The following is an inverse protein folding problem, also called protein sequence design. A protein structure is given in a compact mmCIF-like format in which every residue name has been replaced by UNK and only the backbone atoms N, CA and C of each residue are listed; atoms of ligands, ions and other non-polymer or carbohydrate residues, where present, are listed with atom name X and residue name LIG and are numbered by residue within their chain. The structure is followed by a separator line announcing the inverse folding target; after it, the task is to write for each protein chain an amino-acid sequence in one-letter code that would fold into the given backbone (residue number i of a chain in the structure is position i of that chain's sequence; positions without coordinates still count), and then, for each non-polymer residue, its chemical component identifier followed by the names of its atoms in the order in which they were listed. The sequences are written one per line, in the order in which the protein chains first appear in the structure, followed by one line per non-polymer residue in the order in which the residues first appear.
data_IF_725685278526
#
_entry.id   IF_725685278526
#
_cell.length_a   1.000
_cell.length_b   1.000
_cell.length_c   1.000
_cell.angle_alpha   90.00
_cell.angle_beta   90.00
_cell.angle_gamma   90.00
#
_symmetry.space_group_name_H-M   'P 1'
#
loop_
_entity.id
_entity.type
_entity.pdbx_description
1 polymer ?
#
# COMPACT_ATOMS: atom_id res chain seq x y z
N UNK A 1 -52.17 -40.85 54.39
CA UNK A 1 -50.60 -40.49 55.01
C UNK A 1 -50.44 -40.36 52.93
N UNK A 2 -49.81 -38.84 53.26
CA UNK A 2 -48.66 -38.32 52.26
C UNK A 2 -49.34 -38.34 50.46
N UNK A 3 -49.74 -36.88 50.90
CA UNK A 3 -49.39 -36.17 49.34
C UNK A 3 -48.14 -35.61 48.61
N UNK A 4 -47.69 -36.20 47.52
CA UNK A 4 -46.26 -35.79 46.95
C UNK A 4 -46.67 -35.48 45.21
N UNK A 5 -46.87 -33.50 45.38
CA UNK A 5 -46.87 -32.97 43.94
C UNK A 5 -45.88 -32.74 43.69
N UNK A 6 -44.72 -32.91 42.74
CA UNK A 6 -43.39 -32.25 42.14
C UNK A 6 -43.94 -31.47 41.41
N UNK A 7 -43.71 -29.76 41.27
CA UNK A 7 -43.40 -28.75 40.45
C UNK A 7 -42.08 -28.88 40.53
N UNK A 8 -41.46 -28.97 38.90
CA UNK A 8 -40.57 -28.71 38.40
C UNK A 8 -40.08 -27.92 37.19
N UNK A 9 -39.99 -26.69 38.06
CA UNK A 9 -39.63 -24.97 36.83
C UNK A 9 -38.59 -25.93 36.14
N UNK A 10 -39.05 -25.60 34.69
CA UNK A 10 -37.99 -25.68 33.39
C UNK A 10 -37.68 -23.86 33.54
N UNK A 11 -36.45 -23.05 33.64
CA UNK A 11 -36.20 -21.97 33.51
C UNK A 11 -35.08 -22.83 32.17
N UNK A 12 -35.96 -22.23 30.76
CA UNK A 12 -35.28 -21.96 29.43
C UNK A 12 -34.87 -20.91 29.37
N UNK A 13 -33.48 -20.68 29.54
CA UNK A 13 -32.55 -18.94 29.66
C UNK A 13 -32.62 -19.53 27.78
N UNK A 14 -33.67 -18.61 27.07
CA UNK A 14 -33.49 -18.10 25.81
C UNK A 14 -32.06 -17.31 25.40
N UNK A 15 -31.02 -17.42 25.49
CA UNK A 15 -29.76 -16.30 24.70
C UNK A 15 -30.32 -16.06 23.54
N UNK A 16 -31.46 -14.81 23.86
CA UNK A 16 -30.95 -13.82 22.96
C UNK A 16 -30.18 -13.58 22.61
N UNK A 17 -29.54 -13.35 21.33
CA UNK A 17 -27.96 -12.80 20.88
C UNK A 17 -28.79 -11.41 20.13
N UNK A 18 -28.52 -10.52 21.08
CA UNK A 18 -29.42 -9.42 20.30
C UNK A 18 -28.02 -8.89 19.40
N UNK A 19 -28.69 -8.49 18.26
CA UNK A 19 -28.04 -8.24 16.96
C UNK A 19 -27.40 -6.82 17.45
N UNK A 20 -25.89 -6.55 17.38
CA UNK A 20 -24.84 -5.01 17.44
C UNK A 20 -25.17 -4.43 16.51
N UNK A 21 -25.29 -2.74 16.71
CA UNK A 21 -25.47 -1.36 16.00
C UNK A 21 -23.96 -0.64 15.99
N UNK A 22 -23.79 -0.38 14.82
CA UNK A 22 -22.56 0.87 14.60
C UNK A 22 -23.19 1.88 14.17
N UNK A 23 -23.63 3.00 15.17
CA UNK A 23 -24.33 4.16 14.88
C UNK A 23 -23.14 5.28 14.98
N UNK A 24 -23.45 6.39 13.74
CA UNK A 24 -22.19 7.46 13.69
C UNK A 24 -23.37 9.08 13.51
N UNK A 25 -22.13 10.09 13.65
CA UNK A 25 -22.76 11.16 13.29
C UNK A 25 -21.23 11.90 13.38
N UNK A 26 -21.37 12.77 12.33
CA UNK A 26 -20.69 13.51 11.80
C UNK A 26 -20.82 14.91 12.43
N UNK A 27 -19.06 15.54 12.80
CA UNK A 27 -19.17 16.84 13.08
C UNK A 27 -17.99 17.42 12.33
N UNK A 28 -18.03 18.62 11.84
CA UNK A 28 -19.43 19.43 11.22
C UNK A 28 -20.19 18.28 10.55
N UNK A 29 -21.37 18.50 9.99
CA UNK A 29 -21.97 17.95 8.94
C UNK A 29 -21.59 17.92 7.82
N UNK A 30 -21.63 16.97 7.17
CA UNK A 30 -20.98 16.72 6.00
C UNK A 30 -22.04 16.14 4.70
N UNK A 31 -21.91 16.43 3.87
CA UNK A 31 -22.86 15.38 3.03
C UNK A 31 -22.21 14.45 2.09
N UNK A 32 -22.17 13.08 2.61
CA UNK A 32 -21.79 11.94 2.00
C UNK A 32 -22.87 10.73 1.69
N UNK A 33 -22.77 10.62 0.24
CA UNK A 33 -23.51 9.35 0.28
C UNK A 33 -24.28 8.08 0.59
N UNK A 34 -23.40 7.54 1.60
CA UNK A 34 -23.12 6.20 2.20
C UNK A 34 -21.92 6.01 2.97
N UNK A 35 -22.02 5.33 3.75
CA UNK A 35 -20.90 4.61 5.07
C UNK A 35 -20.75 3.09 4.54
N UNK A 36 -20.03 3.19 3.91
CA UNK A 36 -19.23 1.39 4.10
C UNK A 36 -18.48 0.60 4.94
N UNK A 37 -19.19 -0.45 5.98
CA UNK A 37 -18.77 -0.95 6.41
C UNK A 37 -17.41 -2.60 6.19
N UNK A 38 -16.31 -2.26 6.42
CA UNK A 38 -15.32 -3.41 6.09
C UNK A 38 -14.98 -4.28 7.65
N UNK A 39 -14.60 -5.23 7.23
CA UNK A 39 -13.65 -5.79 8.33
C UNK A 39 -12.39 -6.02 7.51
N UNK A 40 -11.22 -5.64 8.99
CA UNK A 40 -9.57 -5.83 7.80
C UNK A 40 -9.13 -7.17 8.48
N UNK A 41 -8.58 -7.30 7.44
CA UNK A 41 -7.68 -8.66 7.41
C UNK A 41 -6.14 -8.19 6.74
N UNK A 42 -5.30 -8.11 7.77
CA UNK A 42 -4.12 -7.60 7.40
C UNK A 42 -4.18 -6.40 6.06
N UNK A 43 -3.69 -6.30 5.29
CA UNK A 43 -4.17 -5.29 4.23
C UNK A 43 -5.58 -5.69 3.56
N UNK A 44 -6.09 -6.47 3.67
CA UNK A 44 -7.53 -6.90 2.96
C UNK A 44 -8.84 -6.09 3.58
N UNK A 45 -9.53 -5.52 2.82
CA UNK A 45 -11.07 -5.50 3.42
C UNK A 45 -11.97 -6.31 2.92
N UNK A 46 -12.59 -6.94 3.90
CA UNK A 46 -14.29 -7.57 3.55
C UNK A 46 -15.30 -6.57 3.78
N UNK A 47 -16.18 -6.39 2.98
CA UNK A 47 -16.96 -6.12 2.68
C UNK A 47 -18.05 -7.01 3.47
N UNK A 48 -18.78 -5.90 4.72
CA UNK A 48 -20.11 -6.25 5.27
C UNK A 48 -20.97 -5.70 5.38
N UNK A 49 -21.28 -4.45 5.42
CA UNK A 49 -22.94 -3.56 5.17
C UNK A 49 -22.55 -2.63 4.64
N UNK A 50 -23.57 -1.22 4.23
CA UNK A 50 -23.66 -0.35 4.34
C UNK A 50 -24.78 0.58 4.94
N UNK A 51 -25.10 1.70 4.94
CA UNK A 51 -25.99 2.39 5.23
C UNK A 51 -26.10 4.14 3.99
N UNK A 52 -26.87 4.45 3.98
CA UNK A 52 -26.92 5.82 3.77
C UNK A 52 -27.29 7.03 4.72
N UNK A 53 -26.33 7.81 4.46
CA UNK A 53 -25.44 8.93 5.00
C UNK A 53 -26.84 9.86 5.10
N UNK A 54 -27.90 10.33 6.04
CA UNK A 54 -29.18 11.21 6.00
C UNK A 54 -28.47 12.30 7.12
N UNK A 55 -28.33 14.20 7.05
CA UNK A 55 -27.67 15.07 7.61
C UNK A 55 -26.77 14.56 8.61
N UNK A 56 -25.65 13.69 8.05
CA UNK A 56 -24.47 13.62 8.77
C UNK A 56 -24.49 12.58 9.78
N UNK A 57 -25.76 11.73 9.61
CA UNK A 57 -25.93 10.37 10.43
C UNK A 57 -25.67 8.95 9.56
N UNK A 58 -25.85 7.72 10.55
CA UNK A 58 -25.33 6.86 9.63
C UNK A 58 -26.03 5.47 10.87
N UNK A 59 -26.64 4.77 10.51
CA UNK A 59 -26.90 3.50 11.28
C UNK A 59 -26.95 1.88 10.87
N UNK A 60 -25.23 1.23 10.70
CA UNK A 60 -25.17 0.07 10.62
C UNK A 60 -25.54 -1.49 10.96
N UNK A 61 -26.04 -2.28 10.62
CA UNK A 61 -26.73 -3.21 11.60
C UNK A 61 -25.70 -4.38 11.35
N UNK A 62 -24.72 -4.79 12.18
CA UNK A 62 -23.55 -5.61 12.48
C UNK A 62 -24.53 -7.33 12.08
N UNK A 63 -23.74 -8.10 11.29
CA UNK A 63 -24.36 -9.59 11.20
C UNK A 63 -24.16 -10.16 12.24
N UNK A 64 -25.11 -11.17 12.97
CA UNK A 64 -24.48 -11.98 14.00
C UNK A 64 -23.51 -13.04 14.02
N UNK A 65 -23.15 -13.26 12.99
CA UNK A 65 -21.97 -14.04 13.01
C UNK A 65 -20.28 -13.33 12.40
N UNK A 66 -20.73 -11.78 12.85
CA UNK A 66 -19.06 -11.14 12.72
C UNK A 66 -18.40 -11.47 13.71
N UNK A 67 -17.27 -11.82 13.85
CA UNK A 67 -15.90 -11.79 14.45
C UNK A 67 -15.45 -10.59 15.00
N UNK A 68 -15.25 -10.44 16.59
CA UNK A 68 -14.90 -9.44 17.05
C UNK A 68 -13.22 -9.24 15.59
N UNK A 69 -13.04 -7.91 15.63
CA UNK A 69 -11.50 -6.88 15.07
C UNK A 69 -11.52 -5.70 14.74
N UNK A 70 -10.94 -5.12 14.43
CA UNK A 70 -11.11 -3.74 13.34
C UNK A 70 -11.77 -3.70 11.88
N UNK A 71 -12.94 -3.15 11.98
CA UNK A 71 -13.75 -2.82 10.85
C UNK A 71 -13.62 -0.92 10.52
N UNK A 72 -13.85 -1.30 9.76
CA UNK A 72 -13.43 0.21 8.72
C UNK A 72 -14.58 0.78 8.12
N UNK A 73 -14.83 1.92 9.11
CA UNK A 73 -16.32 2.91 8.28
C UNK A 73 -15.45 4.16 7.49
N UNK A 74 -16.02 3.55 5.73
CA UNK A 74 -15.27 4.24 4.89
C UNK A 74 -16.55 4.87 4.27
N UNK A 75 -16.28 6.52 4.07
CA UNK A 75 -17.50 6.98 3.51
C UNK A 75 -17.14 7.57 2.19
N UNK A 76 -15.55 8.03 1.69
CA UNK A 76 -14.89 8.68 0.57
C UNK A 76 -13.65 7.61 0.08
N UNK A 77 -14.44 6.92 -0.82
CA UNK A 77 -13.11 6.18 -1.77
C UNK A 77 -11.94 7.25 -2.41
N UNK A 78 -12.68 8.45 -2.93
CA UNK A 78 -11.47 9.05 -3.98
C UNK A 78 -10.77 9.64 -2.81
N UNK A 79 -10.84 10.20 -1.39
CA UNK A 79 -10.25 10.54 -1.13
C UNK A 79 -9.80 9.99 0.07
N UNK A 80 -9.92 8.93 0.35
CA UNK A 80 -9.80 7.67 1.04
C UNK A 80 -9.88 8.00 3.08
N UNK A 81 -11.44 8.95 2.58
CA UNK A 81 -11.64 9.33 4.00
C UNK A 81 -12.39 8.00 5.06
N UNK A 82 -11.67 7.56 5.99
CA UNK A 82 -12.51 6.17 7.19
C UNK A 82 -11.88 6.71 8.03
N UNK A 83 -12.79 5.75 8.88
CA UNK A 83 -12.39 5.45 10.47
C UNK A 83 -12.95 4.23 11.03
N UNK A 84 -11.31 4.07 11.29
CA UNK A 84 -11.66 2.46 11.76
C UNK A 84 -11.78 2.29 13.65
N UNK A 85 -12.69 1.07 13.72
CA UNK A 85 -13.24 1.28 14.72
C UNK A 85 -12.69 -0.30 15.66
N UNK A 86 -12.64 -0.71 16.96
CA UNK A 86 -12.95 -2.14 17.71
C UNK A 86 -13.95 -2.51 17.34
N UNK A 87 -14.47 -3.42 16.49
CA UNK A 87 -16.12 -3.89 17.26
C UNK A 87 -14.98 -5.64 18.19
N UNK A 88 -15.59 -5.02 19.54
CA UNK A 88 -15.71 -6.36 20.74
C UNK A 88 -16.88 -7.14 20.95
N UNK A 89 -18.03 -7.57 20.17
CA UNK A 89 -19.36 -7.71 20.41
C UNK A 89 -19.86 -6.70 21.21
N UNK A 90 -19.74 -5.40 20.71
CA UNK A 90 -20.61 -4.30 21.46
C UNK A 90 -21.36 -3.05 20.79
N UNK A 91 -22.51 -3.27 21.22
CA UNK A 91 -22.61 -1.69 20.19
C UNK A 91 -21.89 -0.05 20.21
N UNK A 92 -21.88 0.19 19.06
CA UNK A 92 -21.14 1.61 18.82
C UNK A 92 -21.70 2.60 18.23
N UNK A 93 -22.07 3.40 19.50
CA UNK A 93 -22.07 5.39 18.86
C UNK A 93 -21.04 6.06 19.29
N UNK A 94 -20.66 6.62 18.18
CA UNK A 94 -20.04 7.57 18.34
C UNK A 94 -19.96 9.00 17.33
N UNK A 95 -19.54 9.93 17.62
CA UNK A 95 -18.98 11.19 16.72
C UNK A 95 -17.99 11.89 16.40
N UNK A 96 -17.42 12.07 15.04
CA UNK A 96 -16.60 12.35 14.28
C UNK A 96 -16.06 13.22 13.08
N UNK A 97 -15.25 13.89 13.07
CA UNK A 97 -14.72 15.15 12.16
C UNK A 97 -14.72 14.38 10.83
N UNK A 98 -15.17 14.56 9.86
CA UNK A 98 -15.27 13.83 8.06
C UNK A 98 -14.20 14.47 7.62
N UNK A 99 -13.06 15.58 8.27
CA UNK A 99 -11.89 15.64 7.28
C UNK A 99 -10.57 15.30 8.16
N UNK A 100 -10.86 14.74 9.65
CA UNK A 100 -9.97 14.12 10.69
C UNK A 100 -10.18 12.63 11.79
N UNK A 101 -11.11 11.88 10.51
CA UNK A 101 -11.77 11.03 11.54
C UNK A 101 -11.74 9.79 12.83
N UNK A 102 -10.00 9.44 12.56
CA UNK A 102 -9.48 9.11 13.26
C UNK A 102 -8.41 9.76 14.47
N UNK A 103 -8.22 11.05 14.58
CA UNK A 103 -8.23 11.81 15.53
C UNK A 103 -9.07 12.68 16.21
N UNK A 104 -10.40 13.01 15.69
CA UNK A 104 -11.17 13.59 16.58
C UNK A 104 -12.45 13.04 16.57
N UNK A 105 -12.37 11.68 16.95
CA UNK A 105 -13.97 11.14 17.39
C UNK A 105 -13.38 10.78 19.04
N UNK A 106 -14.97 10.86 19.46
CA UNK A 106 -15.51 10.28 20.49
C UNK A 106 -16.83 9.30 20.23
N UNK A 107 -16.74 8.46 21.45
CA UNK A 107 -17.56 7.25 21.31
C UNK A 107 -18.75 7.45 22.82
N UNK A 108 -19.39 7.74 23.15
CA UNK A 108 -20.51 7.73 23.55
C UNK A 108 -21.27 6.60 23.39
N UNK A 109 -21.18 5.37 23.59
CA UNK A 109 -21.35 4.08 23.55
C UNK A 109 -20.40 2.99 22.90
N UNK A 110 -19.24 2.50 23.50
CA UNK A 110 -17.89 1.66 23.15
C UNK A 110 -17.36 1.90 24.59
N UNK A 111 -16.58 0.75 25.04
CA UNK A 111 -15.69 1.10 26.17
C UNK A 111 -14.85 0.46 25.83
N UNK A 112 -14.26 -0.20 24.85
CA UNK A 112 -12.89 -1.00 24.08
C UNK A 112 -12.46 0.31 23.00
N UNK A 113 -13.49 0.80 22.21
CA UNK A 113 -12.66 2.07 21.55
C UNK A 113 -12.95 3.44 22.30
N UNK A 114 -13.47 3.49 23.24
CA UNK A 114 -13.10 4.96 24.22
C UNK A 114 -11.69 4.78 24.66
N UNK A 115 -11.26 3.53 25.20
CA UNK A 115 -10.22 3.46 26.20
C UNK A 115 -9.26 3.30 25.25
N UNK A 116 -9.36 2.82 24.05
CA UNK A 116 -8.20 2.49 22.93
C UNK A 116 -7.60 3.97 22.11
N UNK A 117 -8.90 4.65 22.26
CA UNK A 117 -8.37 5.82 21.47
C UNK A 117 -8.09 6.62 22.36
N UNK A 118 -8.59 7.45 23.47
CA UNK A 118 -7.98 7.77 24.26
C UNK A 118 -5.91 7.33 24.86
N UNK A 119 -6.03 6.27 24.61
CA UNK A 119 -4.64 5.16 25.07
C UNK A 119 -3.90 6.34 23.94
N UNK A 120 -4.68 6.51 22.57
CA UNK A 120 -3.49 6.81 21.61
C UNK A 120 -3.52 8.55 21.83
N UNK A 121 -4.34 9.36 21.94
CA UNK A 121 -4.24 10.78 22.45
C UNK A 121 -3.18 10.81 23.51
N UNK A 122 -3.31 10.24 24.57
CA UNK A 122 -2.77 10.74 25.75
C UNK A 122 -1.20 10.00 25.55
N UNK A 123 -0.65 8.73 24.76
CA UNK A 123 0.13 8.51 24.65
C UNK A 123 1.00 8.89 23.67
N UNK A 124 0.89 9.78 22.54
CA UNK A 124 1.46 10.18 21.55
C UNK A 124 1.18 11.25 22.55
N UNK A 125 1.10 12.36 22.83
CA UNK A 125 1.24 13.39 23.48
C UNK A 125 2.65 13.38 24.38
N UNK A 126 2.74 12.40 25.16
CA UNK A 126 3.57 12.05 26.36
C UNK A 126 4.91 11.59 25.38
N UNK A 127 4.61 10.88 24.52
CA UNK A 127 5.92 10.41 23.73
C UNK A 127 6.66 11.42 22.48
N UNK A 128 5.72 12.79 21.91
CA UNK A 128 6.54 13.87 21.61
C UNK A 128 7.27 14.43 22.29
N UNK A 129 6.50 14.34 24.12
CA UNK A 129 7.45 15.82 25.18
C UNK A 129 8.82 14.38 25.15
N UNK A 130 8.68 13.69 25.05
CA UNK A 130 10.03 12.75 25.85
C UNK A 130 11.02 12.84 24.37
N UNK A 131 10.44 12.80 23.24
CA UNK A 131 11.26 12.44 22.00
C UNK A 131 11.85 13.93 22.29
N UNK A 132 10.83 15.24 22.08
CA UNK A 132 11.67 16.54 22.36
C UNK A 132 12.90 16.42 22.68
N UNK A 133 12.74 16.11 24.23
CA UNK A 133 14.17 16.05 24.99
C UNK A 133 15.43 15.42 25.07
N UNK A 134 14.83 13.67 23.83
CA UNK A 134 15.99 13.07 23.28
C UNK A 134 16.58 14.05 22.07
N UNK A 135 16.11 14.93 21.29
CA UNK A 135 16.33 15.73 20.43
C UNK A 135 17.64 16.90 20.94
N UNK A 136 16.88 17.34 21.65
CA UNK A 136 17.58 18.48 22.88
C UNK A 136 19.02 17.92 23.05
N UNK A 137 18.76 16.50 23.57
CA UNK A 137 20.13 16.24 24.28
C UNK A 137 21.43 15.80 22.98
N UNK A 138 20.64 16.12 21.99
CA UNK A 138 21.65 15.28 20.90
C UNK A 138 22.66 16.81 20.35
N UNK A 139 22.44 17.98 20.89
CA UNK A 139 22.46 19.27 20.89
C UNK A 139 23.96 19.42 21.64
N UNK A 140 24.70 19.85 21.21
CA UNK A 140 26.36 19.63 21.63
C UNK A 140 26.36 20.30 22.99
N UNK A 141 25.63 21.59 23.35
CA UNK A 141 25.82 22.46 24.33
C UNK A 141 24.36 21.78 25.60
N UNK A 142 23.86 20.30 25.41
CA UNK A 142 23.08 19.77 26.40
C UNK A 142 23.57 19.18 27.77
N UNK A 143 22.86 19.66 28.75
CA UNK A 143 23.24 19.62 30.04
C UNK A 143 22.79 18.82 31.31
N UNK A 144 22.91 18.53 32.00
CA UNK A 144 22.08 17.61 33.14
C UNK A 144 20.71 18.16 33.72
N UNK A 145 20.14 19.09 32.80
CA UNK A 145 19.24 19.10 33.77
C UNK A 145 17.63 18.55 32.52
N UNK A 146 18.35 18.52 31.17
CA UNK A 146 17.56 17.93 29.98
C UNK A 146 17.17 16.43 30.87
N UNK A 147 18.90 15.50 30.85
CA UNK A 147 18.62 14.36 31.32
C UNK A 147 17.38 13.74 32.42
N UNK A 148 17.39 14.71 33.60
CA UNK A 148 16.57 15.20 34.40
C UNK A 148 15.20 14.97 34.06
N UNK A 149 14.82 15.77 32.88
CA UNK A 149 13.78 16.37 32.43
C UNK A 149 13.10 14.83 31.51
N UNK A 150 13.85 14.50 30.56
CA UNK A 150 13.89 13.27 29.78
C UNK A 150 13.66 11.88 30.94
N UNK A 151 14.33 12.03 32.23
CA UNK A 151 14.06 10.69 33.12
C UNK A 151 12.32 11.22 33.87
N UNK A 152 12.36 11.96 34.22
CA UNK A 152 10.51 12.38 34.10
C UNK A 152 9.54 12.29 33.03
N UNK A 153 9.98 12.47 31.81
CA UNK A 153 9.32 12.30 30.82
C UNK A 153 8.99 10.64 30.28
N UNK A 154 10.14 9.42 30.30
CA UNK A 154 10.15 8.34 30.18
C UNK A 154 9.46 8.04 31.39
N UNK A 155 9.32 8.11 32.84
CA UNK A 155 8.37 7.64 33.40
C UNK A 155 6.90 8.09 33.29
N UNK A 156 6.71 9.35 32.98
CA UNK A 156 4.99 9.68 32.09
C UNK A 156 4.61 8.59 31.53
N UNK A 157 5.70 8.16 30.52
CA UNK A 157 4.81 7.76 29.09
C UNK A 157 4.68 6.28 29.80
N UNK A 158 5.82 5.59 31.05
CA UNK A 158 5.83 4.01 31.43
C UNK A 158 4.10 4.13 31.92
N UNK A 159 3.90 4.97 33.27
CA UNK A 159 2.82 5.13 33.98
C UNK A 159 1.36 5.42 32.98
N UNK A 160 1.75 5.82 31.73
CA UNK A 160 0.21 6.10 30.93
C UNK A 160 0.15 5.22 30.17
N UNK A 161 1.39 4.48 29.89
CA UNK A 161 1.10 2.30 29.60
C UNK A 161 0.52 1.62 29.90
N UNK A 162 1.13 1.54 31.55
CA UNK A 162 0.54 0.74 32.61
C UNK A 162 -0.89 0.85 32.99
N UNK A 163 -1.34 2.02 33.00
CA UNK A 163 -2.50 2.27 33.69
C UNK A 163 -3.44 2.29 32.39
N UNK A 164 -3.21 1.64 31.06
CA UNK A 164 -4.32 2.06 29.82
C UNK A 164 -3.98 -0.11 29.45
N UNK A 165 -3.62 -0.23 29.76
CA UNK A 165 -2.98 -1.64 29.78
C UNK A 165 -3.68 -2.40 30.76
N UNK A 166 -3.52 -1.86 32.45
CA UNK A 166 -4.71 -2.36 33.31
C UNK A 166 -6.41 -2.03 32.71
N UNK A 167 -6.56 -1.08 31.97
CA UNK A 167 -7.90 -0.60 32.06
C UNK A 167 -8.43 -1.35 30.95
N UNK A 168 -7.87 -2.01 30.32
CA UNK A 168 -8.37 -2.51 28.92
C UNK A 168 -8.31 -4.02 29.19
N UNK A 169 -7.75 -4.48 30.06
CA UNK A 169 -7.51 -5.99 30.07
C UNK A 169 -8.91 -6.37 30.29
N UNK A 170 -8.74 -7.19 29.30
CA UNK A 170 -9.95 -8.45 28.96
C UNK A 170 -10.69 -7.81 27.43
N UNK A 171 -10.42 -6.99 27.14
CA UNK A 171 -11.15 -6.61 25.88
C UNK A 171 -9.63 -6.68 24.69
N UNK A 172 -10.56 -6.77 23.59
CA UNK A 172 -9.44 -6.90 22.26
C UNK A 172 -8.18 -5.42 22.29
N UNK A 173 -8.96 -4.29 22.77
CA UNK A 173 -7.90 -2.90 22.79
C UNK A 173 -6.71 -3.00 24.20
N UNK A 174 -6.54 -4.28 24.98
CA UNK A 174 -5.89 -4.62 25.57
C UNK A 174 -4.31 -5.16 24.58
N UNK A 175 -4.77 -5.76 23.49
CA UNK A 175 -3.58 -6.39 22.62
C UNK A 175 -2.98 -5.25 21.78
N UNK A 176 -3.90 -4.08 21.41
CA UNK A 176 -3.74 -3.09 20.43
C UNK A 176 -2.61 -1.90 21.16
N UNK A 177 -2.63 -1.70 22.43
CA UNK A 177 -2.64 -1.15 23.32
C UNK A 177 -0.97 -1.54 23.89
N UNK A 178 -0.81 -2.68 24.27
CA UNK A 178 0.54 -3.95 24.29
C UNK A 178 1.10 -3.31 23.50
N UNK A 179 0.88 -4.01 22.77
CA UNK A 179 1.61 -3.91 21.00
C UNK A 179 1.87 -2.20 20.49
N UNK A 180 1.51 -1.17 20.74
CA UNK A 180 1.57 0.16 20.54
C UNK A 180 2.68 0.46 21.43
N UNK A 181 3.18 -0.46 22.42
CA UNK A 181 4.10 0.12 23.43
C UNK A 181 5.61 0.27 22.11
N UNK A 182 6.38 1.86 22.65
CA UNK A 182 7.36 1.52 22.00
C UNK A 182 8.56 1.59 22.92
N UNK A 183 9.46 1.48 22.52
CA UNK A 183 10.96 0.89 22.80
C UNK A 183 11.36 2.57 23.16
N UNK A 184 11.64 2.75 24.51
CA UNK A 184 12.55 3.78 25.02
C UNK A 184 13.56 3.45 25.79
N UNK A 185 14.96 4.41 25.38
CA UNK A 185 16.01 3.78 26.22
C UNK A 185 15.77 4.52 27.84
N UNK A 186 16.39 4.03 28.82
CA UNK A 186 16.12 4.29 29.83
C UNK A 186 16.97 5.84 30.77
N UNK A 187 17.86 6.17 29.35
CA UNK A 187 18.47 7.21 29.48
C UNK A 187 18.70 7.96 28.28
N UNK A 188 18.41 9.33 28.20
CA UNK A 188 19.09 9.80 26.69
C UNK A 188 20.34 9.66 26.12
N UNK A 189 20.49 9.24 24.91
CA UNK A 189 21.25 8.89 24.09
C UNK A 189 22.10 10.10 23.45
N UNK A 190 23.67 10.09 23.43
CA UNK A 190 24.10 11.33 23.11
C UNK A 190 24.32 11.53 21.26
N UNK A 191 24.63 10.11 20.67
CA UNK A 191 25.25 9.90 19.57
C UNK A 191 23.76 9.70 18.94
N UNK A 192 23.02 10.56 17.71
CA UNK A 192 22.00 9.87 17.31
C UNK A 192 21.96 8.44 16.04
N UNK A 193 22.77 8.50 15.91
CA UNK A 193 23.22 7.23 15.20
C UNK A 193 23.00 5.79 15.93
N UNK A 194 23.33 6.12 17.17
CA UNK A 194 23.43 5.00 18.56
C UNK A 194 21.44 5.07 19.19
N UNK A 195 21.34 6.04 19.22
CA UNK A 195 20.03 6.26 19.41
C UNK A 195 19.05 5.63 18.13
N UNK A 196 19.46 5.76 17.02
CA UNK A 196 18.84 5.32 15.96
C UNK A 196 18.72 3.68 15.87
N UNK A 197 19.93 3.18 16.16
CA UNK A 197 19.93 1.96 16.28
C UNK A 197 19.48 1.13 17.19
N UNK A 198 19.37 1.30 18.09
CA UNK A 198 18.50 0.98 19.61
C UNK A 198 17.35 1.14 18.65
N UNK A 199 16.36 2.06 18.62
CA UNK A 199 15.30 2.05 18.65
C UNK A 199 14.74 1.00 17.29
N UNK A 200 15.45 1.05 16.52
CA UNK A 200 15.75 -0.29 15.37
C UNK A 200 16.01 -1.67 15.96
N UNK A 201 16.62 -1.78 17.13
CA UNK A 201 16.86 -3.04 16.81
C UNK A 201 16.24 -3.78 18.02
N UNK A 202 14.97 -2.94 19.09
CA UNK A 202 13.87 -2.60 20.05
C UNK A 202 12.41 -2.56 19.19
N UNK A 203 12.70 -1.82 18.01
CA UNK A 203 11.64 -1.13 17.80
C UNK A 203 10.15 -2.89 17.54
N UNK A 204 10.01 -4.02 17.25
CA UNK A 204 9.17 -4.76 17.33
C UNK A 204 9.12 -5.47 19.17
N UNK A 205 10.07 -5.44 20.03
CA UNK A 205 9.60 -5.95 20.81
C UNK A 205 8.31 -5.92 21.98
N UNK A 206 7.76 -5.11 21.55
CA UNK A 206 6.27 -5.16 21.87
C UNK A 206 5.01 -5.66 21.38
N UNK A 207 5.83 -6.12 19.61
CA UNK A 207 4.43 -6.15 18.74
C UNK A 207 4.74 -7.99 18.12
N UNK A 208 3.68 -8.67 18.59
CA UNK A 208 3.77 -10.03 18.41
C UNK A 208 3.45 -9.81 16.61
N UNK A 209 4.36 -10.21 15.95
CA UNK A 209 3.91 -10.32 14.49
C UNK A 209 3.58 -11.64 13.89
N UNK A 210 3.37 -12.53 14.95
CA UNK A 210 2.71 -13.78 14.86
C UNK A 210 1.25 -14.07 15.57
N UNK A 211 1.05 -13.13 15.81
CA UNK A 211 -0.53 -12.92 16.97
C UNK A 211 -1.49 -13.51 16.14
N UNK A 212 -2.70 -14.30 15.89
CA UNK A 212 -3.66 -13.85 14.89
C UNK A 212 -4.63 -13.06 15.48
N UNK A 213 -4.92 -12.34 16.68
CA UNK A 213 -5.40 -11.06 17.16
C UNK A 213 -4.86 -9.84 16.23
N UNK A 214 -4.08 -9.96 16.12
CA UNK A 214 -3.26 -8.20 15.04
C UNK A 214 -3.84 -8.80 13.95
N UNK A 215 -3.98 -9.93 13.25
CA UNK A 215 -4.08 -9.83 11.58
C UNK A 215 -5.98 -9.65 12.08
N UNK A 216 -6.57 -9.14 12.34
CA UNK A 216 -7.70 -8.35 12.05
C UNK A 216 -7.74 -7.48 12.08
N UNK A 217 -6.48 -6.73 11.52
CA UNK A 217 -6.46 -4.85 11.79
C UNK A 217 -5.28 -4.55 10.33
N UNK A 218 -5.04 -3.89 9.91
CA UNK A 218 -4.12 -3.31 9.68
C UNK A 218 -2.20 -3.30 10.53
N UNK A 219 -2.33 -3.19 11.33
CA UNK A 219 -1.88 -2.95 12.43
C UNK A 219 -0.25 -3.42 12.33
N UNK A 220 -0.22 -5.17 11.64
CA UNK A 220 1.36 -5.34 11.43
C UNK A 220 1.84 -4.56 10.23
N UNK A 221 0.83 -4.65 9.50
CA UNK A 221 1.22 -4.17 8.31
C UNK A 221 2.06 -2.68 8.16
N UNK A 222 1.04 -1.38 8.95
CA UNK A 222 1.17 0.01 9.70
C UNK A 222 2.43 0.02 10.31
N UNK A 223 3.01 -0.92 11.26
CA UNK A 223 4.26 -0.75 11.99
C UNK A 223 5.62 -1.84 11.16
N UNK A 224 5.04 -2.34 10.60
CA UNK A 224 6.52 -3.19 9.77
C UNK A 224 6.89 -2.08 8.34
N UNK A 225 5.99 -1.09 7.96
CA UNK A 225 5.72 0.07 7.31
C UNK A 225 6.88 1.38 7.93
N UNK A 226 6.11 1.55 8.95
CA UNK A 226 6.67 2.66 9.58
C UNK A 226 8.74 2.25 10.03
N UNK A 227 9.00 0.83 10.04
CA UNK A 227 10.37 0.48 10.45
C UNK A 227 10.75 0.55 9.29
N UNK A 228 10.29 -0.05 8.10
CA UNK A 228 11.22 0.13 6.43
C UNK A 228 10.73 1.61 6.18
N UNK A 229 10.16 2.42 6.45
CA UNK A 229 10.48 3.33 5.59
C UNK A 229 10.36 4.71 6.42
N UNK A 230 9.87 5.06 7.59
CA UNK A 230 9.45 6.23 8.45
C UNK A 230 11.62 5.72 9.39
N UNK A 231 11.81 4.42 9.97
CA UNK A 231 12.97 4.70 10.72
C UNK A 231 14.87 5.03 9.59
N UNK A 232 14.52 5.04 7.97
CA UNK A 232 15.17 4.59 6.95
C UNK A 232 15.51 5.78 6.28
N UNK A 233 14.47 6.74 6.29
CA UNK A 233 14.86 7.62 5.64
C UNK A 233 16.15 8.70 6.30
N UNK A 234 16.38 9.31 5.30
CA UNK A 234 18.09 10.10 4.67
C UNK A 234 17.64 10.44 3.43
N UNK A 235 18.64 11.91 3.82
CA UNK A 235 19.14 12.89 2.79
C UNK A 235 19.89 12.22 1.69
N UNK A 236 20.64 11.11 2.31
CA UNK A 236 21.28 10.60 1.43
C UNK A 236 20.83 9.31 0.68
N UNK A 237 20.75 9.04 -0.55
CA UNK A 237 19.81 8.08 -1.44
C UNK A 237 20.40 6.76 -1.61
N UNK A 238 22.11 6.90 -1.42
CA UNK A 238 23.04 5.76 -1.38
C UNK A 238 22.40 4.77 0.23
N UNK A 239 22.34 5.94 1.30
CA UNK A 239 22.52 5.38 2.56
C UNK A 239 21.02 5.12 3.07
N UNK A 240 19.63 5.29 2.46
CA UNK A 240 18.18 5.34 2.34
C UNK A 240 18.66 3.86 1.62
N UNK A 241 18.93 3.42 1.14
CA UNK A 241 18.95 2.49 -0.05
C UNK A 241 19.85 1.55 0.95
N UNK A 242 20.14 1.43 1.33
CA UNK A 242 21.52 0.74 2.07
C UNK A 242 20.36 -0.01 3.55
N UNK A 243 20.39 1.19 4.31
CA UNK A 243 19.50 1.58 5.47
C UNK A 243 17.80 0.21 5.30
N UNK A 244 17.42 0.46 4.71
CA UNK A 244 15.84 0.24 4.01
C UNK A 244 16.15 -1.77 3.32
N UNK A 245 17.14 -1.96 2.60
CA UNK A 245 17.71 -3.12 2.45
C UNK A 245 17.54 -3.89 3.73
N UNK A 246 18.26 -3.10 4.62
CA UNK A 246 18.89 -4.38 5.74
C UNK A 246 17.46 -4.02 6.95
N UNK A 247 16.53 -3.20 6.89
CA UNK A 247 15.43 -3.18 7.44
C UNK A 247 14.37 -4.32 6.93
N UNK A 248 14.51 -4.59 5.40
CA UNK A 248 13.33 -5.28 4.86
C UNK A 248 13.62 -6.87 5.16
N UNK A 249 15.30 -6.90 5.11
CA UNK A 249 15.76 -8.66 5.56
C UNK A 249 15.72 -8.40 7.05
N UNK A 250 15.88 -7.62 8.15
CA UNK A 250 15.32 -7.97 9.34
C UNK A 250 14.28 -8.06 9.47
N UNK A 251 13.31 -7.49 9.07
CA UNK A 251 11.21 -7.69 8.57
C UNK A 251 11.07 -9.50 8.22
N UNK A 252 11.59 -9.68 7.39
CA UNK A 252 11.50 -10.32 6.60
C UNK A 252 11.82 -11.92 7.29
N UNK A 253 13.13 -11.91 8.22
CA UNK A 253 13.46 -13.10 9.22
C UNK A 253 12.32 -13.00 10.22
N UNK A 254 12.11 -11.61 10.75
CA UNK A 254 10.94 -11.83 11.86
C UNK A 254 9.64 -12.67 11.58
N UNK A 255 9.33 -12.44 10.53
CA UNK A 255 8.20 -13.17 10.11
C UNK A 255 8.25 -14.05 8.99
N UNK A 256 9.49 -14.73 9.17
CA UNK A 256 9.51 -15.84 7.84
C UNK A 256 8.39 -16.87 8.26
N UNK A 257 8.38 -17.16 9.60
CA UNK A 257 7.31 -18.35 9.99
C UNK A 257 5.99 -18.04 9.66
N UNK A 258 5.43 -16.83 9.39
CA UNK A 258 4.02 -16.16 9.07
C UNK A 258 4.00 -15.95 7.57
N UNK A 259 4.44 -17.02 7.06
CA UNK A 259 4.09 -17.20 5.66
C UNK A 259 3.47 -15.99 4.90
N UNK A 260 1.74 -16.40 5.10
CA UNK A 260 0.80 -15.14 4.92
C UNK A 260 1.15 -13.71 4.72
N UNK A 261 2.12 -13.66 6.25
CA UNK A 261 2.63 -12.15 6.61
C UNK A 261 3.13 -11.91 4.97
N UNK A 262 4.38 -12.78 5.36
CA UNK A 262 5.83 -12.24 4.55
C UNK A 262 5.41 -12.24 3.32
N UNK A 263 4.54 -12.63 2.46
CA UNK A 263 4.12 -12.66 1.35
C UNK A 263 3.29 -11.44 0.65
N UNK A 264 2.38 -11.43 1.50
CA UNK A 264 1.97 -10.04 1.89
C UNK A 264 2.65 -8.44 1.46
N UNK A 265 3.29 -8.33 2.90
CA UNK A 265 4.50 -7.08 2.56
C UNK A 265 5.41 -7.62 1.39
N UNK A 266 6.08 -8.82 1.14
CA UNK A 266 6.74 -8.78 -0.20
C UNK A 266 6.09 -8.87 -1.34
N UNK A 267 4.44 -8.62 -1.84
CA UNK A 267 3.89 -8.10 -2.97
C UNK A 267 4.02 -6.67 -2.39
N UNK A 268 3.71 -6.02 -1.33
CA UNK A 268 3.36 -4.68 -1.53
C UNK A 268 4.32 -3.90 -1.91
N UNK A 269 5.30 -4.47 -0.72
CA UNK A 269 6.93 -3.89 -1.33
C UNK A 269 7.21 -3.90 -2.44
N UNK A 270 6.60 -4.88 -3.68
CA UNK A 270 7.35 -4.98 -4.74
C UNK A 270 6.30 -4.23 -6.32
N UNK A 271 4.91 -4.16 -5.78
CA UNK A 271 4.43 -3.58 -5.88
C UNK A 271 4.74 -1.55 -5.74
N UNK A 272 5.13 -1.76 -4.58
CA UNK A 272 5.54 0.02 -4.95
C UNK A 272 6.56 0.49 -5.41
N UNK A 273 8.05 -0.15 -5.00
CA UNK A 273 9.07 -0.28 -5.68
C UNK A 273 9.01 0.09 -7.23
N UNK A 274 8.24 -0.46 -7.57
CA UNK A 274 8.01 -1.43 -8.97
C UNK A 274 6.74 -0.04 -9.68
N UNK A 275 6.17 0.52 -8.86
CA UNK A 275 6.00 1.95 -9.31
C UNK A 275 6.70 2.83 -9.46
N UNK A 276 7.55 2.97 -8.39
CA UNK A 276 8.63 3.88 -8.16
C UNK A 276 9.59 3.93 -9.11
N UNK A 277 10.07 2.68 -9.84
CA UNK A 277 10.88 2.72 -10.76
C UNK A 277 12.09 2.05 -10.15
N UNK A 278 11.62 1.88 -8.71
CA UNK A 278 13.12 1.68 -7.87
C UNK A 278 13.55 -0.04 -8.16
N UNK A 279 14.32 0.57 -9.49
CA UNK A 279 14.97 -0.65 -9.77
C UNK A 279 15.81 -1.82 -8.76
N UNK A 280 16.34 -0.93 -8.21
CA UNK A 280 17.34 -1.52 -7.10
C UNK A 280 16.53 -2.30 -6.10
N UNK A 281 15.72 -1.62 -5.25
CA UNK A 281 14.73 -2.05 -3.83
C UNK A 281 14.16 -3.23 -4.56
N UNK A 282 13.40 -2.94 -5.71
CA UNK A 282 12.70 -4.00 -6.65
C UNK A 282 13.28 -5.25 -6.44
N UNK A 283 14.40 -5.57 -7.36
CA UNK A 283 15.46 -6.22 -7.38
C UNK A 283 15.72 -6.70 -6.10
N UNK A 284 15.87 -6.30 -5.23
CA UNK A 284 16.59 -6.46 -3.54
C UNK A 284 14.88 -7.91 -3.08
N UNK A 285 13.98 -6.94 -3.10
CA UNK A 285 12.41 -7.36 -2.68
C UNK A 285 12.15 -8.84 -3.56
N UNK A 286 12.52 -8.69 -4.92
CA UNK A 286 12.07 -9.95 -5.94
C UNK A 286 12.95 -11.46 -5.74
N UNK A 287 14.05 -10.90 -4.85
CA UNK A 287 15.23 -12.06 -4.94
C UNK A 287 14.60 -12.96 -3.84
N UNK A 288 14.04 -12.33 -2.77
CA UNK A 288 13.30 -12.90 -1.48
C UNK A 288 12.04 -13.18 -2.17
N UNK A 289 11.30 -12.84 -2.31
CA UNK A 289 9.95 -13.36 -3.25
C UNK A 289 9.92 -14.86 -3.75
N UNK A 290 11.25 -14.44 -4.71
CA UNK A 290 11.63 -15.92 -5.34
C UNK A 290 12.03 -16.87 -4.43
N UNK A 291 12.27 -16.76 -3.18
CA UNK A 291 12.69 -18.01 -2.44
C UNK A 291 11.28 -18.58 -1.47
N UNK A 292 10.67 -17.89 -1.66
CA UNK A 292 8.87 -18.49 -1.04
C UNK A 292 9.00 -20.20 -1.84
N UNK A 293 8.35 -20.62 -0.67
CA UNK A 293 7.47 -22.09 -1.88
C UNK A 293 6.95 -21.24 -2.99
N UNK A 294 6.81 -22.86 -3.75
CA UNK A 294 6.68 -21.70 -5.69
C UNK A 294 5.04 -22.07 -5.53
N UNK A 295 4.48 -23.28 -4.79
CA UNK A 295 2.58 -22.92 -4.15
C UNK A 295 2.53 -21.19 -3.77
N UNK A 296 3.46 -20.12 -3.81
CA UNK A 296 2.86 -19.07 -2.94
C UNK A 296 2.98 -17.79 -3.78
N UNK A 297 4.09 -18.43 -4.85
CA UNK A 297 4.21 -17.01 -5.83
C UNK A 297 3.28 -17.53 -6.82
N UNK A 298 3.05 -16.03 -7.35
CA UNK A 298 2.01 -16.00 -8.12
C UNK A 298 3.40 -15.69 -9.56
N UNK A 299 2.90 -16.59 -10.76
CA UNK A 299 4.00 -16.05 -11.72
C UNK A 299 3.47 -14.93 -12.59
N UNK A 300 2.27 -14.80 -12.59
CA UNK A 300 1.57 -13.55 -13.18
C UNK A 300 2.54 -12.28 -12.54
N UNK A 301 1.86 -12.13 -11.49
CA UNK A 301 2.74 -10.99 -10.60
C UNK A 301 4.24 -10.97 -10.58
N UNK A 302 4.75 -11.90 -10.83
CA UNK A 302 6.34 -12.10 -10.96
C UNK A 302 6.70 -11.39 -12.36
N UNK A 303 5.69 -11.92 -13.45
CA UNK A 303 5.96 -11.57 -14.88
C UNK A 303 5.93 -10.10 -14.99
N UNK A 304 4.63 -9.44 -14.16
CA UNK A 304 4.48 -8.08 -14.50
C UNK A 304 5.87 -7.12 -13.74
N UNK A 305 5.73 -7.52 -12.41
CA UNK A 305 7.36 -6.95 -11.89
C UNK A 305 8.17 -6.86 -12.39
N UNK A 306 9.09 -8.06 -13.87
CA UNK A 306 9.81 -8.15 -14.41
C UNK A 306 10.19 -7.40 -15.40
N UNK A 307 8.44 -6.99 -16.07
CA UNK A 307 8.53 -6.58 -17.02
C UNK A 307 8.61 -4.73 -16.97
N UNK A 308 8.39 -4.25 -15.54
CA UNK A 308 7.95 -3.31 -15.08
C UNK A 308 9.99 -2.78 -14.83
N UNK A 309 10.63 -3.42 -14.42
CA UNK A 309 11.67 -4.17 -14.00
C UNK A 309 12.96 -3.79 -15.19
N UNK A 310 12.50 -4.28 -15.97
CA UNK A 310 12.93 -4.19 -17.61
C UNK A 310 12.46 -3.06 -18.40
N UNK A 311 11.95 -2.38 -18.11
CA UNK A 311 11.27 -0.86 -18.67
C UNK A 311 11.44 0.26 -18.20
N UNK A 312 12.13 -0.21 -16.35
CA UNK A 312 12.20 1.40 -16.30
C UNK A 312 12.90 2.26 -16.50
N UNK A 313 12.43 3.66 -16.57
CA UNK A 313 13.62 4.53 -16.93
C UNK A 313 15.00 4.75 -16.77
N UNK A 314 15.86 4.77 -17.86
CA UNK A 314 17.09 4.69 -17.60
C UNK A 314 18.03 3.19 -17.94
N UNK A 315 16.96 1.91 -17.94
CA UNK A 315 17.20 0.95 -18.66
C UNK A 315 17.31 0.75 -20.19
N UNK A 316 17.95 -0.15 -20.61
CA UNK A 316 17.84 -0.09 -22.22
C UNK A 316 16.81 -1.26 -22.48
N UNK A 317 15.86 -0.43 -23.48
CA UNK A 317 14.14 -1.39 -23.39
C UNK A 317 14.83 -2.33 -24.43
N UNK A 318 14.02 -3.88 -24.24
CA UNK A 318 14.20 -5.16 -24.85
C UNK A 318 13.95 -4.89 -25.97
N UNK A 319 14.68 -5.47 -27.15
CA UNK A 319 15.01 -5.44 -28.53
C UNK A 319 13.93 -5.90 -29.28
N UNK A 320 13.45 -5.15 -30.17
CA UNK A 320 12.16 -5.97 -31.15
C UNK A 320 12.66 -6.52 -32.33
N UNK A 321 12.11 -7.38 -32.93
CA UNK A 321 12.67 -8.07 -33.99
C UNK A 321 11.54 -7.86 -34.94
N UNK A 322 11.80 -7.61 -36.34
CA UNK A 322 10.64 -7.77 -37.24
C UNK A 322 11.28 -8.40 -38.57
N UNK A 323 10.77 -8.61 -39.84
CA UNK A 323 10.99 -8.99 -41.23
C UNK A 323 10.44 -7.85 -41.84
N UNK A 324 11.66 -7.46 -42.46
CA UNK A 324 11.44 -6.45 -44.18
C UNK A 324 12.13 -7.35 -44.78
N UNK A 325 11.65 -7.15 -46.34
CA UNK A 325 11.83 -7.34 -47.49
C UNK A 325 13.23 -9.01 -47.46
N UNK A 326 12.45 -9.49 -46.64
CA UNK A 326 13.12 -10.47 -46.15
C UNK A 326 14.09 -11.03 -45.20
N UNK A 327 14.72 -9.86 -44.86
CA UNK A 327 15.65 -9.42 -44.21
C UNK A 327 15.30 -9.18 -42.47
N UNK A 328 15.59 -9.84 -42.00
CA UNK A 328 15.71 -9.87 -40.19
C UNK A 328 16.18 -8.09 -39.84
N UNK A 329 15.24 -7.38 -38.91
CA UNK A 329 15.81 -6.42 -38.61
C UNK A 329 15.40 -6.19 -36.80
N UNK A 330 16.39 -5.43 -36.26
CA UNK A 330 15.87 -5.09 -35.10
C UNK A 330 15.77 -3.51 -34.60
N UNK A 331 15.42 -3.33 -33.55
CA UNK A 331 15.48 -2.18 -32.81
C UNK A 331 16.62 -1.94 -32.21
N UNK A 332 17.59 -2.33 -31.35
CA UNK A 332 19.03 -2.10 -31.37
C UNK A 332 19.90 -1.68 -32.36
N UNK A 333 19.56 -2.03 -33.44
CA UNK A 333 20.62 -2.05 -35.05
C UNK A 333 19.99 -1.01 -35.71
N UNK A 334 19.16 0.01 -35.39
CA UNK A 334 18.20 0.79 -35.72
C UNK A 334 19.72 2.32 -35.32
N UNK A 335 19.89 3.01 -36.38
CA UNK A 335 21.25 4.26 -36.27
C UNK A 335 20.18 5.55 -37.13
N UNK A 336 21.24 6.55 -36.64
CA UNK A 336 20.89 7.48 -37.33
C UNK A 336 19.66 8.60 -36.99
N UNK A 337 18.60 8.58 -35.88
CA UNK A 337 17.51 9.06 -34.80
C UNK A 337 18.42 9.40 -33.86
N UNK A 338 18.11 10.50 -33.38
CA UNK A 338 18.32 10.87 -32.12
C UNK A 338 17.32 10.67 -31.15
N UNK A 339 16.15 10.26 -31.33
CA UNK A 339 14.94 9.59 -30.71
C UNK A 339 14.26 8.30 -31.32
N UNK A 340 13.99 7.12 -30.18
CA UNK A 340 13.13 5.89 -31.03
C UNK A 340 11.86 6.32 -30.14
N UNK A 341 10.52 6.17 -30.32
CA UNK A 341 9.54 6.41 -29.79
C UNK A 341 8.58 4.84 -30.06
N UNK A 342 8.97 3.92 -29.05
CA UNK A 342 8.13 2.34 -29.51
C UNK A 342 6.96 2.61 -28.31
N UNK A 343 5.60 2.08 -29.54
CA UNK A 343 4.35 2.33 -29.65
C UNK A 343 3.66 0.83 -29.57
N UNK A 344 2.84 0.24 -28.57
CA UNK A 344 2.19 -0.73 -28.41
C UNK A 344 1.10 -0.51 -28.51
N UNK A 345 0.23 -0.77 -29.73
CA UNK A 345 -1.14 -0.41 -30.38
C UNK A 345 -1.99 -1.58 -30.57
N UNK A 346 -3.76 -1.74 -30.57
CA UNK A 346 -4.28 -2.66 -31.65
C UNK A 346 -4.78 -1.59 -32.35
N UNK A 347 -5.36 -2.56 -33.75
CA UNK A 347 -6.19 -1.94 -34.87
C UNK A 347 -7.76 -2.68 -34.15
N UNK A 348 -8.05 -2.82 -32.92
CA UNK A 348 -9.10 -2.97 -32.58
C UNK A 348 -9.68 -2.76 -31.57
N UNK A 349 -8.67 -1.25 -31.01
CA UNK A 349 -8.49 -0.73 -29.82
C UNK A 349 -9.22 0.95 -30.22
N UNK A 350 -10.18 1.21 -29.22
CA UNK A 350 -10.75 2.49 -29.44
C UNK A 350 -10.08 3.46 -28.92
N UNK A 351 -9.21 3.30 -27.87
CA UNK A 351 -8.66 4.19 -27.59
C UNK A 351 -6.95 4.66 -28.51
N UNK A 352 -6.40 3.80 -29.72
CA UNK A 352 -5.71 3.91 -29.90
C UNK A 352 -5.62 4.80 -31.31
N UNK A 353 -6.89 4.11 -32.03
CA UNK A 353 -7.77 4.95 -32.66
C UNK A 353 -7.60 6.36 -32.54
N UNK A 354 -7.58 6.57 -31.63
CA UNK A 354 -7.97 8.07 -31.18
C UNK A 354 -6.43 9.14 -30.52
N UNK A 355 -5.13 8.54 -30.42
CA UNK A 355 -4.79 8.75 -29.99
C UNK A 355 -3.02 8.67 -31.13
N UNK A 356 -2.83 7.89 -31.98
CA UNK A 356 -2.65 7.65 -33.12
C UNK A 356 -2.11 8.84 -34.00
N UNK A 357 -4.00 9.20 -34.58
CA UNK A 357 -3.84 10.31 -35.42
C UNK A 357 -3.02 11.63 -35.20
N UNK A 358 -3.28 11.86 -33.65
CA UNK A 358 -2.70 13.12 -32.93
C UNK A 358 -0.98 12.63 -32.63
N UNK A 359 -0.70 11.80 -32.02
CA UNK A 359 0.69 11.37 -32.51
C UNK A 359 1.48 11.28 -33.71
N UNK A 360 0.83 11.32 -34.85
CA UNK A 360 1.09 11.44 -36.15
C UNK A 360 1.31 12.87 -36.65
N UNK A 361 0.82 14.05 -36.19
CA UNK A 361 0.34 14.94 -36.77
C UNK A 361 1.26 16.21 -35.35
N UNK A 362 1.50 15.76 -34.45
CA UNK A 362 2.62 16.09 -33.34
C UNK A 362 4.20 15.31 -33.77
N UNK A 363 4.01 14.33 -34.66
CA UNK A 363 5.59 14.34 -35.33
C UNK A 363 5.78 14.38 -36.53
N UNK A 364 4.93 15.19 -37.07
CA UNK A 364 4.71 15.23 -38.59
C UNK A 364 6.48 16.22 -39.26
N UNK A 365 6.82 17.77 -38.39
CA UNK A 365 7.73 17.80 -38.06
C UNK A 365 9.27 17.52 -37.16
N UNK A 366 8.79 16.24 -37.02
CA UNK A 366 10.82 15.73 -36.14
C UNK A 366 10.69 14.82 -37.19
N UNK A 367 11.56 14.62 -37.72
CA UNK A 367 12.01 12.99 -38.72
C UNK A 367 13.45 12.59 -37.61
N UNK A 368 14.12 13.56 -36.63
CA UNK A 368 14.69 12.83 -36.04
C UNK A 368 14.02 11.88 -35.04
N UNK A 369 13.07 11.54 -35.11
CA UNK A 369 12.15 10.58 -33.75
C UNK A 369 11.39 9.46 -35.10
N UNK A 370 12.39 8.37 -34.86
CA UNK A 370 11.84 7.26 -35.60
C UNK A 370 11.03 6.15 -34.80
N UNK A 371 9.71 5.96 -35.48
CA UNK A 371 8.72 5.19 -34.88
C UNK A 371 8.51 3.80 -34.99
N UNK A 372 8.40 2.86 -33.56
CA UNK A 372 8.56 1.35 -33.94
C UNK A 372 7.02 0.92 -33.13
N UNK A 373 5.77 1.40 -33.86
CA UNK A 373 4.82 0.73 -34.15
C UNK A 373 4.59 -0.83 -33.89
N UNK A 374 4.40 -1.54 -32.75
CA UNK A 374 4.27 -2.86 -32.49
C UNK A 374 2.55 -3.65 -31.91
N UNK A 375 2.48 -3.81 -32.91
CA UNK A 375 0.71 -4.44 -33.32
C UNK A 375 0.51 -5.21 -31.62
N UNK A 376 -0.78 -5.22 -31.07
CA UNK A 376 -0.94 -6.59 -30.13
C UNK A 376 -2.48 -6.75 -30.86
N UNK A 377 -2.27 -8.16 -32.22
CA UNK A 377 -3.03 -8.39 -32.71
C UNK A 377 -3.80 -10.12 -32.68
N UNK A 378 -5.34 -10.13 -33.00
CA UNK A 378 -5.40 -11.50 -33.18
C UNK A 378 -4.48 -12.60 -34.39
N UNK A 379 -5.12 -13.30 -34.75
CA UNK A 379 -4.51 -14.27 -35.45
C UNK A 379 -5.24 -13.32 -37.07
N UNK A 380 -6.49 -13.29 -36.27
CA UNK A 380 -7.26 -13.56 -37.72
C UNK A 380 -7.35 -11.24 -38.18
N UNK A 381 -7.00 -10.58 -37.21
CA UNK A 381 -6.99 -8.97 -37.44
C UNK A 381 -6.29 -8.92 -38.34
N UNK A 382 -5.38 -9.53 -39.29
CA UNK A 382 -4.79 -9.10 -40.54
C UNK A 382 -4.79 -7.92 -41.40
N UNK A 383 -5.77 -8.04 -41.68
CA UNK A 383 -6.46 -7.40 -42.82
C UNK A 383 -6.90 -5.95 -41.92
N UNK A 384 -7.20 -6.08 -41.37
CA UNK A 384 -7.94 -4.71 -40.55
C UNK A 384 -6.39 -3.74 -40.00
N UNK A 385 -5.17 -5.18 -39.66
CA UNK A 385 -4.32 -3.77 -39.56
C UNK A 385 -3.51 -3.64 -39.93
N UNK A 386 -3.42 -4.64 -41.38
CA UNK A 386 -2.80 -3.78 -42.60
C UNK A 386 -3.37 -2.62 -43.20
N UNK A 387 -4.76 -2.67 -43.52
CA UNK A 387 -5.39 -1.51 -43.50
C UNK A 387 -5.33 0.04 -42.68
N UNK A 388 -5.27 -0.40 -41.68
CA UNK A 388 -4.55 0.58 -40.22
C UNK A 388 -3.12 1.33 -40.54
N UNK A 389 -2.52 0.42 -40.70
CA UNK A 389 -0.71 1.22 -40.94
C UNK A 389 -0.28 1.46 -41.99
N UNK A 390 -1.64 1.52 -43.20
CA UNK A 390 -1.18 2.49 -44.36
C UNK A 390 -1.97 3.90 -43.73
N UNK A 391 -1.90 4.35 -42.61
CA UNK A 391 -2.52 5.88 -42.76
C UNK A 391 -1.00 6.20 -41.83
N UNK A 392 0.05 5.62 -41.70
CA UNK A 392 1.39 5.74 -41.14
C UNK A 392 2.16 5.02 -41.86
N UNK A 393 2.63 5.37 -43.01
CA UNK A 393 3.33 4.37 -43.75
C UNK A 393 4.76 5.02 -43.57
N UNK A 394 5.44 5.83 -42.90
CA UNK A 394 6.58 5.96 -42.35
C UNK A 394 7.07 5.67 -41.14
N UNK A 395 6.26 5.10 -40.65
CA UNK A 395 6.83 4.08 -39.31
C UNK A 395 6.70 2.98 -39.45
N UNK A 396 8.23 2.08 -38.65
CA UNK A 396 8.30 1.19 -38.68
C UNK A 396 6.66 0.14 -38.08
N UNK A 397 6.32 -0.77 -39.21
CA UNK A 397 5.10 -1.64 -38.02
C UNK A 397 5.71 -3.17 -37.60
N UNK A 398 5.28 -3.53 -37.05
CA UNK A 398 5.91 -4.68 -35.91
C UNK A 398 4.35 -5.58 -35.95
N UNK A 399 4.37 -6.58 -36.29
CA UNK A 399 3.35 -7.50 -35.99
C UNK A 399 3.55 -8.83 -35.01
N UNK A 400 2.43 -7.85 -33.51
CA UNK A 400 2.52 -8.97 -32.53
C UNK A 400 1.46 -9.73 -32.85
N UNK A 401 1.55 -11.05 -32.84
CA UNK A 401 0.42 -12.14 -32.88
C UNK A 401 -0.01 -12.30 -31.37
N UNK A 402 -1.39 -12.91 -30.89
CA UNK A 402 -1.84 -13.10 -29.13
C UNK A 402 -1.55 -12.44 -28.63
N UNK A 403 -1.84 -10.73 -28.80
CA UNK A 403 -2.25 -9.72 -27.64
C UNK A 403 -0.75 -9.77 -26.88
N UNK A 404 -1.57 -9.43 -25.73
CA UNK A 404 -0.75 -9.60 -24.02
C UNK A 404 0.08 -10.84 -24.08
N UNK A 405 -0.14 -11.66 -25.27
CA UNK A 405 0.84 -13.11 -24.93
C UNK A 405 2.04 -13.23 -25.66
N UNK A 406 2.33 -12.13 -27.06
CA UNK A 406 3.00 -11.94 -27.71
C UNK A 406 4.15 -11.86 -27.01
N UNK A 407 5.57 -11.98 -27.52
CA UNK A 407 6.69 -11.76 -26.92
C UNK A 407 7.15 -10.14 -26.47
N UNK A 408 7.09 -9.58 -27.14
CA UNK A 408 7.17 -7.99 -27.07
C UNK A 408 6.58 -7.64 -26.08
N UNK A 409 4.80 -7.69 -26.18
CA UNK A 409 4.15 -7.23 -24.96
C UNK A 409 4.61 -7.58 -23.43
N UNK A 410 5.14 -9.20 -23.28
CA UNK A 410 5.93 -9.97 -22.98
C UNK A 410 6.70 -9.42 -21.97
N UNK A 411 7.73 -9.05 -23.07
CA UNK A 411 9.32 -8.09 -22.74
C UNK A 411 9.06 -6.84 -22.39
N UNK A 412 7.81 -6.51 -22.43
CA UNK A 412 7.96 -4.62 -22.19
C UNK A 412 7.07 -4.67 -20.81
N UNK A 413 6.50 -6.07 -20.34
CA UNK A 413 5.58 -5.76 -19.28
C UNK A 413 4.34 -5.02 -19.71
N UNK A 414 3.53 -5.02 -20.93
CA UNK A 414 2.45 -4.22 -21.35
C UNK A 414 1.81 -4.77 -21.17
N UNK A 415 0.73 -4.32 -20.32
CA UNK A 415 -0.52 -4.92 -19.86
C UNK A 415 -1.89 -3.76 -20.61
N UNK A 416 -1.73 -2.76 -21.20
CA UNK A 416 -3.20 -1.97 -21.47
C UNK A 416 -2.39 -1.35 -22.89
N UNK A 417 -3.05 -0.94 -23.49
CA UNK A 417 -2.72 0.18 -25.30
C UNK A 417 -3.64 1.21 -25.31
N UNK A 418 -3.24 2.09 -25.50
CA UNK A 418 -1.67 2.41 -26.38
C UNK A 418 -0.52 2.57 -25.36
N UNK A 419 0.70 2.16 -25.41
CA UNK A 419 1.73 2.62 -24.46
C UNK A 419 3.03 2.91 -25.16
N UNK A 420 3.48 4.24 -24.65
CA UNK A 420 4.63 4.66 -25.27
C UNK A 420 6.02 4.49 -24.16
N UNK A 421 6.99 4.24 -25.17
CA UNK A 421 8.01 4.36 -24.32
C UNK A 421 9.57 5.00 -25.27
N UNK A 422 9.41 6.37 -24.44
CA UNK A 422 10.35 7.12 -25.82
C UNK A 422 11.85 6.86 -25.23
N UNK A 423 12.52 6.90 -26.32
CA UNK A 423 14.38 6.12 -26.22
C UNK A 423 15.24 7.09 -26.69
N UNK A 424 16.21 7.19 -26.24
CA UNK A 424 17.73 7.97 -26.95
C UNK A 424 18.10 6.99 -27.93
N UNK A 425 18.85 7.47 -28.50
CA UNK A 425 20.00 7.04 -29.72
C UNK A 425 20.95 5.28 -29.00
N UNK A 426 21.17 5.45 -27.68
CA UNK A 426 21.18 4.08 -27.44
C UNK A 426 20.39 2.88 -26.87
N UNK A 427 18.88 3.12 -27.15
CA UNK A 427 17.69 3.13 -26.80
C UNK A 427 17.57 2.52 -25.36
N UNK A 428 18.21 3.92 -24.57
CA UNK A 428 17.75 3.76 -23.15
C UNK A 428 16.27 4.32 -22.83
N UNK A 429 15.68 3.76 -22.15
CA UNK A 429 14.56 4.65 -21.82
C UNK A 429 14.60 6.08 -21.11
N UNK A 430 13.75 7.39 -21.61
CA UNK A 430 13.77 8.39 -20.91
C UNK A 430 12.43 8.74 -20.65
N UNK A 431 11.24 7.71 -21.19
CA UNK A 431 10.25 8.70 -20.56
C UNK A 431 9.19 7.11 -21.51
N UNK A 432 7.77 7.05 -19.98
CA UNK A 432 7.12 6.09 -20.55
C UNK A 432 5.50 6.98 -20.48
N UNK A 433 5.31 8.11 -21.09
CA UNK A 433 3.96 8.65 -21.25
C UNK A 433 3.03 8.05 -21.64
N UNK A 434 1.87 8.45 -21.04
CA UNK A 434 0.68 7.72 -20.46
C UNK A 434 0.03 7.91 -22.22
N UNK A 435 -0.10 8.87 -22.54
CA UNK A 435 -0.77 9.20 -24.17
C UNK A 435 0.27 10.53 -24.29
N UNK A 436 -0.35 11.13 -25.54
CA UNK A 436 -0.02 12.08 -26.54
C UNK A 436 0.63 13.33 -26.05
N UNK A 437 0.00 13.84 -25.03
CA UNK A 437 -0.29 14.61 -24.42
C UNK A 437 1.21 14.99 -23.27
N UNK A 438 0.97 13.76 -22.43
CA UNK A 438 2.11 13.57 -21.66
C UNK A 438 4.02 13.91 -22.42
N UNK A 439 3.63 12.95 -23.71
CA UNK A 439 4.70 13.01 -24.56
C UNK A 439 5.10 14.36 -25.19
N UNK A 440 4.22 15.31 -25.65
CA UNK A 440 4.66 16.77 -25.48
C UNK A 440 5.17 17.59 -24.54
N UNK A 441 4.81 16.84 -23.43
CA UNK A 441 5.31 17.27 -22.33
C UNK A 441 6.91 17.29 -22.00
N UNK A 442 7.23 15.89 -22.31
CA UNK A 442 8.74 15.32 -22.22
C UNK A 442 9.36 16.15 -23.53
N UNK A 443 8.79 17.03 -24.34
CA UNK A 443 9.85 17.64 -25.49
C UNK A 443 9.96 18.71 -25.05
N UNK A 444 9.08 19.51 -24.43
CA UNK A 444 8.99 20.57 -23.86
C UNK A 444 10.49 20.90 -22.83
#
# INVERSE_FOLDING_TARGET
MIKYLFYACLFVSTFATAQHTIKGEMDPVADYPWMLLYKLKGAKQDFIAYDSIINGKFEITVPNNASSGIYRLLYDQKNQLFLDVIYDQEDIELRFHPQDPNSIVQFSNSSTNTIYYNYLRTISTAQQQLDSMQVDFFKPNANGAIAIIYNKKYNDVLKIQDHFEKMAKGSLAFHFIKSSARYNPVKPIKNPEDYLQKIQDHFFDHIDLNSDLLDHSTFKNDKINDYIFSLTSTDDPKTETKLRKEAINRVLEKIKMNVALSKNIQESLLYSFAQQENVIMTNHVLNHYLQLPKELQDPGFIKDVKGQLRTAIGNIAPNILWEENGTQKTLHKLSGASNFLVVFWSSGCSHCLKELPLLKEYLKDKPHINVIAVGLEDAQSTLIWQREIEKYSNWTHVYGVDKWKNRFANEYGVNATPSFYLLDAQKKILAKPEDVQELKEVFK
#
